data_IF_845699237669
#
_entry.id   IF_845699237669
#
_cell.length_a   1.000
_cell.length_b   1.000
_cell.length_c   1.000
_cell.angle_alpha   90.00
_cell.angle_beta   90.00
_cell.angle_gamma   90.00
#
_symmetry.space_group_name_H-M   'P 1'
#
loop_
_entity.id
_entity.type
_entity.pdbx_description
1 polymer ?
#
# COMPACT_ATOMS: atom_id res chain seq x y z
N UNK A 1 76.33 82.75 -27.81
CA UNK A 1 77.28 83.92 -26.94
C UNK A 1 76.50 83.79 -25.25
N UNK A 2 77.18 83.67 -24.53
CA UNK A 2 78.60 83.88 -24.24
C UNK A 2 79.22 82.24 -23.85
N UNK A 3 80.34 81.95 -24.11
CA UNK A 3 81.44 81.18 -23.46
C UNK A 3 82.41 81.58 -22.38
N UNK A 4 82.46 80.70 -21.35
CA UNK A 4 84.10 80.69 -21.30
C UNK A 4 84.26 79.58 -20.10
N UNK A 5 85.63 78.70 -20.27
CA UNK A 5 86.13 78.21 -19.60
C UNK A 5 87.24 78.74 -18.31
N UNK A 6 87.57 78.29 -16.99
CA UNK A 6 88.97 77.91 -16.89
C UNK A 6 88.84 77.21 -15.46
N UNK A 7 89.39 76.21 -15.32
CA UNK A 7 90.99 75.51 -14.74
C UNK A 7 90.79 74.89 -12.84
N UNK A 8 90.79 74.18 -12.11
CA UNK A 8 91.34 72.93 -12.13
C UNK A 8 92.63 73.42 -11.53
N UNK A 9 92.67 73.05 -9.91
CA UNK A 9 93.24 72.80 -9.38
C UNK A 9 93.32 71.20 -8.51
N UNK A 10 93.69 70.35 -8.46
CA UNK A 10 93.86 69.04 -7.89
C UNK A 10 94.07 69.31 -6.33
N UNK A 11 93.74 68.22 -5.56
CA UNK A 11 94.40 66.98 -4.88
C UNK A 11 93.95 66.87 -3.49
N UNK A 12 93.00 66.22 -3.44
CA UNK A 12 92.95 64.25 -2.62
C UNK A 12 93.28 64.59 -1.32
N UNK A 13 91.85 64.58 -0.34
CA UNK A 13 92.45 63.63 0.63
C UNK A 13 90.84 62.84 0.72
N UNK A 14 90.91 61.67 0.73
CA UNK A 14 89.63 60.00 1.27
C UNK A 14 88.52 60.24 0.78
N UNK A 15 88.16 59.04 0.37
CA UNK A 15 86.96 58.24 0.28
C UNK A 15 86.28 58.17 1.58
N UNK A 16 84.61 58.47 1.15
CA UNK A 16 83.90 57.27 2.10
C UNK A 16 82.22 57.74 2.19
N UNK A 17 81.16 57.38 1.73
CA UNK A 17 79.91 58.00 1.20
C UNK A 17 79.79 58.69 0.19
N UNK A 18 79.61 57.55 -0.79
CA UNK A 18 78.85 57.79 -1.80
C UNK A 18 77.13 57.19 -1.69
N UNK A 19 76.00 57.77 -1.55
CA UNK A 19 75.15 56.75 -0.83
C UNK A 19 74.61 56.21 -2.09
N UNK A 20 74.72 54.73 -1.50
CA UNK A 20 74.58 53.74 -2.73
C UNK A 20 72.90 54.02 -3.08
N UNK A 21 72.87 54.43 -4.40
CA UNK A 21 71.43 54.76 -5.21
C UNK A 21 71.16 53.13 -5.15
N UNK A 22 70.43 52.63 -4.33
CA UNK A 22 69.29 51.52 -4.26
C UNK A 22 68.26 51.43 -5.12
N UNK A 23 68.36 51.35 -6.58
CA UNK A 23 67.32 50.83 -7.39
C UNK A 23 66.51 49.93 -7.50
N UNK A 24 65.62 50.13 -6.67
CA UNK A 24 64.58 48.86 -6.20
C UNK A 24 63.72 48.75 -7.46
N UNK A 25 63.28 47.49 -8.33
CA UNK A 25 62.28 47.03 -8.98
C UNK A 25 60.75 46.67 -8.25
N UNK A 26 59.95 47.28 -8.05
CA UNK A 26 58.73 46.75 -7.41
C UNK A 26 57.78 45.71 -8.63
N UNK A 27 57.44 44.60 -8.11
CA UNK A 27 56.21 43.80 -8.73
C UNK A 27 55.34 43.16 -7.96
N UNK A 28 53.94 43.97 -8.58
CA UNK A 28 52.99 43.73 -7.61
C UNK A 28 52.16 42.53 -8.07
N UNK A 29 52.26 41.51 -8.07
CA UNK A 29 51.29 40.05 -7.38
C UNK A 29 50.13 40.08 -6.71
N UNK A 30 49.33 40.33 -7.95
CA UNK A 30 47.22 40.23 -7.18
C UNK A 30 46.70 38.98 -7.67
N UNK A 31 46.25 38.21 -6.44
CA UNK A 31 45.60 37.13 -7.21
C UNK A 31 45.67 36.08 -5.81
N UNK A 32 44.87 34.64 -5.58
CA UNK A 32 45.34 33.49 -5.16
C UNK A 32 46.08 32.87 -5.37
N UNK A 33 46.99 32.85 -6.01
CA UNK A 33 48.01 31.87 -7.22
C UNK A 33 48.98 32.70 -7.75
N UNK A 34 49.88 32.44 -7.74
CA UNK A 34 50.84 32.94 -8.69
C UNK A 34 52.65 32.82 -8.60
N UNK A 35 53.12 33.16 -9.50
CA UNK A 35 54.51 33.08 -8.90
C UNK A 35 55.41 34.58 -10.12
N UNK A 36 56.87 34.39 -9.64
CA UNK A 36 58.12 35.46 -10.13
C UNK A 36 59.18 34.66 -9.82
N UNK A 37 59.83 35.36 -10.52
CA UNK A 37 61.24 35.01 -11.20
C UNK A 37 62.09 36.02 -11.66
N UNK A 38 63.61 35.72 -10.90
CA UNK A 38 64.80 37.18 -11.51
C UNK A 38 65.26 35.62 -12.53
N UNK A 39 65.25 35.67 -13.44
CA UNK A 39 66.36 34.55 -14.19
C UNK A 39 67.56 35.14 -14.59
N UNK A 40 68.73 34.31 -14.99
CA UNK A 40 70.24 34.55 -15.20
C UNK A 40 70.12 35.40 -15.98
N UNK A 41 69.79 35.86 -16.94
CA UNK A 41 70.21 37.37 -17.73
C UNK A 41 69.70 38.04 -17.54
N UNK A 42 68.91 38.62 -16.13
CA UNK A 42 68.28 39.69 -15.40
C UNK A 42 69.52 39.86 -13.93
N UNK A 43 70.23 39.06 -13.61
CA UNK A 43 70.62 38.59 -12.55
C UNK A 43 72.26 39.84 -12.66
N UNK A 44 72.14 40.75 -12.50
CA UNK A 44 73.34 42.04 -12.12
C UNK A 44 73.73 42.20 -10.94
N UNK A 45 74.82 42.63 -10.38
CA UNK A 45 75.96 43.08 -9.57
C UNK A 45 74.83 44.39 -8.92
N UNK A 46 74.80 44.34 -7.49
CA UNK A 46 74.79 45.63 -6.91
C UNK A 46 72.64 44.93 -7.03
N UNK A 47 72.06 44.39 -7.87
CA UNK A 47 70.94 44.85 -7.68
C UNK A 47 69.87 44.01 -6.67
N UNK A 48 68.89 44.93 -6.27
CA UNK A 48 67.85 45.18 -5.30
C UNK A 48 66.49 44.90 -5.95
N UNK A 49 65.44 43.94 -5.66
CA UNK A 49 64.41 43.71 -6.04
C UNK A 49 63.29 43.45 -5.28
N UNK A 50 62.27 43.52 -5.46
CA UNK A 50 61.42 42.90 -4.64
C UNK A 50 60.04 42.35 -5.06
N UNK A 51 59.33 41.87 -4.99
CA UNK A 51 57.67 41.07 -5.10
C UNK A 51 57.13 41.24 -3.98
N UNK A 52 56.25 42.06 -4.51
CA UNK A 52 55.37 42.64 -3.54
C UNK A 52 53.84 41.44 -3.30
N UNK A 53 53.17 40.90 -3.10
CA UNK A 53 52.41 39.77 -3.24
C UNK A 53 51.02 40.30 -2.16
N UNK A 54 50.03 40.41 -3.06
CA UNK A 54 48.82 40.86 -2.45
C UNK A 54 47.44 40.17 -2.88
N UNK A 55 46.95 38.75 -2.20
CA UNK A 55 45.81 38.06 -2.55
C UNK A 55 45.02 38.63 -2.62
N UNK A 56 44.11 40.04 -1.95
CA UNK A 56 43.15 40.63 -1.89
C UNK A 56 42.30 39.36 -0.47
N UNK A 57 42.83 38.82 0.19
CA UNK A 57 42.11 37.54 0.80
C UNK A 57 42.52 37.48 1.92
N UNK A 58 42.07 37.37 2.93
CA UNK A 58 42.67 37.35 4.57
C UNK A 58 43.16 35.75 4.68
N UNK A 59 44.14 35.14 3.62
CA UNK A 59 44.81 34.01 3.93
C UNK A 59 45.96 33.66 4.16
N UNK A 60 46.58 32.77 4.71
CA UNK A 60 47.61 32.59 4.88
C UNK A 60 48.62 32.31 3.35
N UNK A 61 49.71 32.89 3.25
CA UNK A 61 51.02 32.83 1.87
C UNK A 61 51.38 31.63 2.18
N UNK A 62 51.87 30.21 1.33
CA UNK A 62 52.35 29.81 1.01
C UNK A 62 53.19 29.61 -0.11
N UNK A 63 54.59 29.68 0.15
CA UNK A 63 55.75 30.49 -1.11
C UNK A 63 56.65 29.02 -1.69
N UNK A 64 57.06 28.51 -2.56
CA UNK A 64 57.96 27.81 -2.35
C UNK A 64 59.03 28.34 -3.58
N UNK A 65 59.95 28.33 -3.36
CA UNK A 65 61.35 28.89 -3.57
C UNK A 65 62.27 27.87 -4.35
N UNK A 66 62.91 27.83 -5.77
CA UNK A 66 63.59 27.27 -6.29
C UNK A 66 64.70 28.19 -6.67
N UNK A 67 65.81 27.71 -5.84
CA UNK A 67 66.77 28.56 -5.22
C UNK A 67 68.52 28.58 -6.34
N UNK A 68 68.55 29.49 -6.87
CA UNK A 68 70.46 28.44 -7.17
C UNK A 68 70.93 30.05 -7.17
N UNK A 69 71.17 30.59 -5.59
CA UNK A 69 71.82 31.65 -5.04
C UNK A 69 73.62 31.74 -4.98
N UNK A 70 74.47 32.46 -5.70
CA UNK A 70 75.49 32.85 -5.04
C UNK A 70 75.88 32.48 -3.18
N UNK A 71 76.91 32.17 -2.53
CA UNK A 71 76.88 32.20 -1.57
C UNK A 71 76.89 33.49 -0.43
N UNK A 72 76.86 34.90 -1.15
CA UNK A 72 76.74 36.30 -0.80
C UNK A 72 75.43 37.17 -1.22
N UNK A 73 74.66 36.19 -1.95
CA UNK A 73 73.43 36.60 -2.10
C UNK A 73 72.20 36.41 -1.34
N UNK A 74 71.34 37.76 -1.31
CA UNK A 74 70.18 37.32 -0.21
C UNK A 74 68.89 37.22 -0.99
N UNK A 75 67.69 36.02 -0.55
CA UNK A 75 66.73 36.46 -0.73
C UNK A 75 65.80 36.13 0.63
N UNK A 76 65.09 37.32 0.77
CA UNK A 76 64.18 37.87 2.49
C UNK A 76 62.94 37.51 2.25
N UNK A 77 62.17 36.90 2.56
CA UNK A 77 60.93 36.85 2.82
C UNK A 77 60.08 37.35 3.89
N UNK A 78 59.40 38.38 3.80
CA UNK A 78 58.28 38.80 4.34
C UNK A 78 57.32 38.85 4.78
N UNK A 79 56.62 38.94 5.82
CA UNK A 79 54.73 38.78 5.75
C UNK A 79 54.49 40.43 6.34
N UNK A 80 53.48 41.30 5.44
CA UNK A 80 52.90 42.54 5.34
C UNK A 80 52.14 42.36 6.14
N UNK A 81 51.90 43.20 7.11
CA UNK A 81 50.61 43.66 8.24
C UNK A 81 50.27 44.43 7.37
N UNK A 82 48.54 44.29 8.15
CA UNK A 82 47.68 45.58 7.30
C UNK A 82 48.20 46.92 7.66
N UNK A 83 48.90 47.52 8.74
CA UNK A 83 49.45 48.36 8.88
C UNK A 83 50.75 48.92 8.12
N UNK A 84 51.17 48.07 7.11
CA UNK A 84 51.82 47.95 6.47
C UNK A 84 53.51 47.43 7.26
N UNK A 85 53.78 47.18 8.35
CA UNK A 85 55.16 46.94 9.04
C UNK A 85 55.15 45.33 8.75
N UNK A 86 56.24 45.51 8.45
CA UNK A 86 56.99 44.55 7.60
C UNK A 86 57.65 43.28 8.72
N UNK A 87 57.48 42.29 8.73
CA UNK A 87 58.34 40.88 9.56
C UNK A 87 59.04 40.21 8.78
N UNK A 88 60.61 40.05 9.43
CA UNK A 88 61.21 39.12 8.33
C UNK A 88 60.59 37.83 8.80
N UNK A 89 60.36 36.73 7.95
CA UNK A 89 59.92 35.25 8.44
C UNK A 89 61.22 34.19 7.73
N UNK A 90 62.08 34.79 6.84
CA UNK A 90 63.52 33.96 6.60
C UNK A 90 64.21 34.46 5.74
N UNK A 91 65.60 34.44 6.54
CA UNK A 91 66.52 34.78 4.94
C UNK A 91 67.40 33.45 4.51
N UNK A 92 67.02 33.64 3.15
CA UNK A 92 67.90 32.28 2.71
C UNK A 92 69.29 33.14 1.57
N UNK A 93 70.49 31.86 2.18
CA UNK A 93 71.75 32.23 1.46
C UNK A 93 72.08 30.69 0.88
N UNK A 94 73.01 30.84 0.19
CA UNK A 94 73.78 29.76 -0.14
C UNK A 94 72.91 29.16 -1.27
N UNK A 95 74.18 27.88 -1.80
CA UNK A 95 73.63 26.94 -2.80
C UNK A 95 72.51 25.87 -1.96
N UNK A 96 70.86 26.72 -1.66
CA UNK A 96 70.08 25.39 -1.30
C UNK A 96 69.49 25.77 -3.22
N UNK A 97 69.11 24.57 -3.06
CA UNK A 97 68.07 23.73 -4.73
C UNK A 97 66.38 24.66 -4.07
N UNK A 98 65.76 24.42 -3.07
CA UNK A 98 64.67 24.32 -3.01
C UNK A 98 64.25 24.72 -1.64
N UNK A 99 63.37 25.91 -1.20
CA UNK A 99 63.08 26.02 0.07
C UNK A 99 61.35 26.40 -0.01
N UNK A 100 60.63 26.10 0.98
CA UNK A 100 58.94 26.59 1.07
C UNK A 100 59.19 27.33 2.75
N UNK A 101 57.65 28.45 2.09
CA UNK A 101 58.26 29.19 3.35
C UNK A 101 56.34 29.87 3.57
N UNK A 102 56.13 29.61 4.56
CA UNK A 102 54.26 30.03 4.90
C UNK A 102 54.56 31.75 5.73
N UNK A 103 53.88 32.39 5.58
CA UNK A 103 53.37 33.35 5.90
C UNK A 103 53.07 33.80 7.66
N UNK A 104 52.84 32.69 7.98
CA UNK A 104 52.19 32.44 9.29
C UNK A 104 50.95 33.47 9.89
N UNK A 105 50.42 34.06 9.59
CA UNK A 105 49.41 35.28 9.86
C UNK A 105 48.64 35.35 8.32
N UNK A 106 47.30 35.21 8.44
CA UNK A 106 46.65 35.48 7.60
C UNK A 106 46.14 37.23 6.99
N UNK A 107 47.10 37.69 6.93
CA UNK A 107 47.36 39.07 6.00
C UNK A 107 47.37 39.41 4.94
N UNK A 108 47.30 37.95 4.09
CA UNK A 108 47.10 38.20 2.67
C UNK A 108 48.08 38.61 1.56
N UNK A 109 49.39 39.21 1.94
CA UNK A 109 50.12 39.88 2.04
C UNK A 109 51.59 39.66 2.08
N UNK A 110 52.67 39.49 1.24
CA UNK A 110 53.77 39.09 1.44
C UNK A 110 55.16 39.66 0.63
N UNK A 111 56.43 40.13 0.95
CA UNK A 111 57.20 40.48 0.45
C UNK A 111 58.28 40.06 0.52
N UNK A 112 58.76 39.49 -1.04
CA UNK A 112 59.63 38.93 -1.12
C UNK A 112 61.20 39.77 -1.63
N UNK A 113 62.27 40.05 -1.09
CA UNK A 113 63.27 41.03 -1.28
C UNK A 113 64.17 39.98 -1.72
N UNK A 114 64.65 40.46 -2.85
CA UNK A 114 66.37 40.43 -3.37
C UNK A 114 67.60 40.99 -3.49
N UNK A 115 68.67 40.35 -2.66
CA UNK A 115 69.58 41.44 -2.84
C UNK A 115 71.16 40.57 -2.87
N UNK A 116 71.45 41.26 -4.65
CA UNK A 116 72.90 40.86 -4.78
C UNK A 116 74.11 41.59 -4.68
N UNK A 117 75.22 41.12 -3.98
CA UNK A 117 75.89 41.86 -3.06
C UNK A 117 77.46 41.49 -3.79
N UNK A 118 77.58 41.41 -5.08
CA UNK A 118 78.86 41.44 -5.93
C UNK A 118 79.76 40.15 -5.86
N UNK A 119 79.52 38.91 -6.62
CA UNK A 119 80.72 37.58 -6.89
C UNK A 119 80.43 37.08 -8.15
N UNK A 120 80.25 37.90 -9.26
CA UNK A 120 80.08 37.06 -10.74
C UNK A 120 81.30 36.38 -10.62
N UNK A 121 81.23 34.64 -10.39
CA UNK A 121 82.03 33.81 -11.16
C UNK A 121 81.21 33.58 -12.21
N UNK A 122 82.19 33.98 -13.47
CA UNK A 122 82.26 33.24 -15.06
C UNK A 122 82.66 31.65 -14.10
N UNK A 123 81.53 30.64 -14.38
CA UNK A 123 82.62 29.45 -14.67
C UNK A 123 81.95 28.77 -15.79
N UNK A 124 83.26 29.33 -17.18
CA UNK A 124 83.36 28.73 -18.73
C UNK A 124 83.32 27.51 -18.62
N UNK A 125 82.39 26.49 -18.11
CA UNK A 125 82.40 25.01 -18.08
C UNK A 125 81.27 24.03 -17.80
N UNK A 126 80.54 23.99 -17.30
CA UNK A 126 79.89 23.21 -16.59
C UNK A 126 78.62 24.25 -16.51
N UNK A 127 76.99 23.98 -17.23
CA UNK A 127 75.85 24.70 -17.04
C UNK A 127 76.00 26.15 -17.42
N UNK A 128 75.84 26.54 -18.35
CA UNK A 128 75.38 28.38 -18.39
C UNK A 128 73.86 28.53 -17.65
N UNK A 129 73.63 27.94 -17.19
CA UNK A 129 72.00 28.32 -17.07
C UNK A 129 71.44 28.83 -15.86
N UNK A 130 71.72 29.11 -14.56
CA UNK A 130 71.12 29.49 -13.19
C UNK A 130 71.93 30.36 -12.57
N UNK A 131 71.54 31.46 -12.49
CA UNK A 131 72.03 31.95 -11.06
C UNK A 131 70.59 32.87 -11.26
N UNK A 132 70.20 32.92 -9.93
CA UNK A 132 68.26 33.48 -9.76
C UNK A 132 67.66 32.74 -8.70
N UNK A 133 66.65 33.04 -8.80
CA UNK A 133 65.44 32.12 -7.98
C UNK A 133 63.98 32.34 -8.61
N UNK A 134 63.21 31.37 -8.48
CA UNK A 134 61.81 31.44 -9.28
C UNK A 134 61.13 31.17 -7.41
N UNK A 135 60.00 31.20 -8.28
CA UNK A 135 59.16 30.98 -6.61
C UNK A 135 57.45 31.03 -7.22
N UNK A 136 56.58 30.00 -6.65
CA UNK A 136 55.44 30.05 -6.35
C UNK A 136 55.02 30.68 -5.40
N UNK A 137 53.39 30.91 -5.76
CA UNK A 137 52.83 31.38 -4.18
C UNK A 137 51.14 30.76 -4.44
N UNK A 138 50.84 30.71 -3.28
CA UNK A 138 49.37 30.05 -2.91
C UNK A 138 48.37 30.74 -1.82
N UNK A 139 47.28 30.96 -1.72
CA UNK A 139 46.51 31.12 -0.60
C UNK A 139 46.15 29.25 0.27
N UNK A 140 46.61 29.64 1.27
CA UNK A 140 46.30 28.12 2.04
C UNK A 140 44.64 28.34 3.29
N UNK A 141 44.42 27.37 3.10
CA UNK A 141 42.86 27.28 4.00
C UNK A 141 43.37 28.13 5.43
N UNK A 142 41.96 28.54 5.90
CA UNK A 142 42.47 28.94 7.28
C UNK A 142 41.84 28.20 8.01
N UNK A 143 43.02 27.47 9.40
CA UNK A 143 42.48 26.08 10.13
C UNK A 143 42.30 26.98 11.50
N UNK A 144 41.55 26.84 12.31
CA UNK A 144 40.91 27.22 13.64
C UNK A 144 40.65 26.04 14.41
N UNK A 145 41.81 26.37 15.63
CA UNK A 145 41.82 25.37 16.64
C UNK A 145 40.45 25.14 17.35
N UNK A 146 39.68 25.85 17.51
CA UNK A 146 38.43 26.23 18.19
C UNK A 146 37.41 26.36 17.91
N UNK A 147 36.26 27.35 18.46
CA UNK A 147 35.24 27.69 18.23
C UNK A 147 35.19 28.83 16.93
N UNK A 148 34.45 28.89 16.03
CA UNK A 148 34.19 30.00 15.11
C UNK A 148 32.55 30.69 15.47
N UNK A 149 32.91 31.62 16.16
CA UNK A 149 32.03 32.62 16.87
C UNK A 149 31.54 34.06 16.02
N UNK A 150 30.32 33.99 15.43
CA UNK A 150 29.69 35.23 14.76
C UNK A 150 28.97 35.98 15.59
N UNK A 151 29.01 37.24 16.01
CA UNK A 151 27.75 38.10 16.59
C UNK A 151 26.89 38.69 15.95
N UNK A 152 27.08 38.31 14.86
CA UNK A 152 25.99 39.01 13.94
C UNK A 152 25.60 37.16 12.63
N UNK A 153 25.52 37.69 11.31
CA UNK A 153 25.19 36.98 10.39
C UNK A 153 26.60 36.29 9.37
N UNK A 154 26.99 34.76 9.37
CA UNK A 154 27.98 34.70 8.50
C UNK A 154 27.46 34.08 7.26
N UNK A 155 27.86 34.92 6.26
CA UNK A 155 27.32 34.49 4.90
C UNK A 155 28.76 33.58 4.00
N UNK A 156 27.73 32.30 3.94
CA UNK A 156 28.99 31.53 3.04
C UNK A 156 28.34 31.45 1.82
N UNK A 157 28.82 31.83 0.38
CA UNK A 157 28.87 32.12 -0.90
C UNK A 157 28.66 30.69 -1.58
N UNK A 158 29.50 29.79 -1.54
CA UNK A 158 29.91 28.38 -1.36
C UNK A 158 29.02 27.29 -0.41
N UNK A 159 29.49 26.00 -0.24
CA UNK A 159 28.92 24.53 0.19
C UNK A 159 29.68 24.90 1.80
N UNK A 160 28.84 24.85 2.67
CA UNK A 160 29.20 24.50 3.64
C UNK A 160 29.36 22.84 4.31
N UNK A 161 30.17 23.03 4.85
CA UNK A 161 30.78 21.29 5.09
C UNK A 161 31.08 21.34 6.92
N UNK A 162 30.09 20.72 7.52
CA UNK A 162 30.43 20.41 9.23
C UNK A 162 30.48 19.01 9.28
N UNK A 163 32.32 19.06 9.70
CA UNK A 163 32.55 17.30 9.93
C UNK A 163 32.98 16.69 8.45
N UNK A 164 32.51 17.56 7.12
CA UNK A 164 33.07 17.00 5.75
C UNK A 164 34.24 18.05 5.09
N UNK A 165 35.15 17.43 4.86
CA UNK A 165 35.57 18.47 3.76
C UNK A 165 35.68 18.90 2.17
N UNK A 166 35.00 18.12 1.84
CA UNK A 166 34.14 18.57 0.00
C UNK A 166 32.83 18.31 0.18
N UNK A 167 31.99 19.21 0.94
CA UNK A 167 30.46 19.45 0.94
C UNK A 167 29.90 19.23 -0.83
N UNK A 168 29.15 18.15 -0.72
CA UNK A 168 28.35 18.01 -2.00
C UNK A 168 27.34 19.15 -2.59
N UNK A 169 26.59 19.67 -1.22
CA UNK A 169 25.41 20.75 -1.48
C UNK A 169 25.84 21.90 -0.54
N UNK A 170 24.87 22.88 -0.39
CA UNK A 170 25.19 24.18 0.02
C UNK A 170 25.61 23.77 1.58
N UNK A 171 24.40 23.04 2.55
CA UNK A 171 24.89 22.60 3.44
C UNK A 171 25.06 20.93 3.71
N UNK A 172 26.44 20.37 3.97
CA UNK A 172 26.41 19.19 4.40
C UNK A 172 27.17 18.97 5.31
N UNK A 173 26.23 17.81 6.35
CA UNK A 173 26.56 17.53 7.72
C UNK A 173 26.68 16.33 7.40
N UNK A 174 28.44 16.01 8.66
CA UNK A 174 28.49 14.45 8.51
C UNK A 174 28.87 14.42 10.27
N UNK A 175 27.54 14.23 10.48
CA UNK A 175 27.26 14.30 12.16
C UNK A 175 25.46 14.33 12.58
N UNK A 176 25.62 14.54 14.23
CA UNK A 176 24.40 14.63 14.54
C UNK A 176 24.09 16.17 14.36
N UNK A 177 23.06 16.52 14.32
CA UNK A 177 22.33 17.67 14.67
C UNK A 177 21.19 18.01 15.33
N UNK A 178 21.78 19.17 16.54
CA UNK A 178 21.03 19.37 17.85
C UNK A 178 20.45 21.02 17.38
N UNK A 179 19.19 20.95 17.90
CA UNK A 179 18.49 22.22 17.34
C UNK A 179 18.15 22.67 18.58
N UNK A 180 17.53 24.11 18.70
CA UNK A 180 18.17 24.63 20.02
C UNK A 180 16.33 25.00 20.45
N UNK A 181 15.32 23.86 20.24
CA UNK A 181 14.32 23.81 21.03
C UNK A 181 14.22 23.34 22.40
N UNK A 182 13.19 22.86 22.95
CA UNK A 182 13.71 22.58 24.35
C UNK A 182 13.86 21.48 24.78
N UNK A 183 14.39 20.36 23.68
CA UNK A 183 14.29 19.06 23.65
C UNK A 183 15.36 18.73 22.44
N UNK A 184 15.94 19.87 21.81
CA UNK A 184 17.17 19.22 20.80
C UNK A 184 16.46 19.36 19.51
N UNK A 185 15.20 20.09 19.54
CA UNK A 185 14.48 19.46 18.27
C UNK A 185 15.00 20.02 17.14
N UNK A 186 15.20 19.64 15.58
CA UNK A 186 15.34 20.11 14.96
C UNK A 186 14.24 20.70 14.07
N UNK A 187 14.06 21.98 13.71
CA UNK A 187 12.54 22.51 12.92
C UNK A 187 13.53 23.20 11.68
N UNK A 188 12.95 23.16 10.49
CA UNK A 188 13.05 23.54 8.96
C UNK A 188 12.08 24.26 8.70
N UNK A 189 12.42 25.69 8.71
CA UNK A 189 11.04 26.38 8.61
C UNK A 189 11.43 27.56 6.92
N UNK A 190 9.98 27.58 6.55
CA UNK A 190 10.05 28.15 5.29
C UNK A 190 9.28 28.93 4.77
N UNK A 191 8.97 29.94 3.78
CA UNK A 191 8.20 30.60 3.71
C UNK A 191 6.41 30.60 4.32
N UNK A 192 5.91 28.98 3.97
CA UNK A 192 5.01 28.11 3.77
C UNK A 192 4.71 27.91 5.35
N UNK A 193 5.87 27.58 6.08
CA UNK A 193 4.97 27.09 7.62
C UNK A 193 6.76 25.94 7.54
N UNK A 194 6.52 25.39 8.71
CA UNK A 194 7.37 24.27 9.36
C UNK A 194 7.31 23.28 9.98
N UNK A 195 8.21 22.07 9.83
CA UNK A 195 8.25 20.92 9.90
C UNK A 195 9.43 20.86 11.23
N UNK A 196 8.99 20.05 12.70
CA UNK A 196 9.90 19.93 13.78
C UNK A 196 10.15 18.43 13.84
N UNK A 197 11.25 17.88 13.75
CA UNK A 197 11.53 16.97 14.32
C UNK A 197 12.54 16.31 15.60
N UNK A 198 12.05 15.42 16.43
CA UNK A 198 13.02 15.10 17.42
C UNK A 198 12.21 14.88 18.76
N UNK A 199 12.86 14.56 20.06
CA UNK A 199 12.37 13.86 20.92
C UNK A 199 11.67 15.32 21.52
N UNK A 200 10.29 14.77 22.08
CA UNK A 200 9.82 16.24 22.42
C UNK A 200 9.54 16.19 24.79
N UNK A 201 9.80 15.04 24.80
CA UNK A 201 9.89 14.77 26.03
C UNK A 201 10.48 13.15 26.20
N UNK A 202 10.94 12.63 27.96
CA UNK A 202 11.55 11.04 27.89
C UNK A 202 11.04 10.04 27.38
N UNK A 203 9.53 10.14 26.89
CA UNK A 203 8.80 9.02 26.25
C UNK A 203 8.23 8.79 25.01
N UNK A 204 8.58 10.04 24.24
CA UNK A 204 7.37 10.90 22.90
C UNK A 204 8.98 11.13 21.64
N UNK A 205 9.12 10.43 21.00
CA UNK A 205 9.56 11.66 19.33
C UNK A 205 8.19 11.88 18.64
N UNK A 206 8.51 13.27 17.99
CA UNK A 206 7.68 13.83 17.56
C UNK A 206 8.08 14.42 15.65
N UNK A 207 7.07 13.90 14.95
CA UNK A 207 7.03 14.62 13.37
C UNK A 207 6.38 15.47 13.13
N UNK A 208 6.16 16.90 13.98
CA UNK A 208 4.89 17.87 13.89
C UNK A 208 4.88 19.02 12.54
N UNK A 209 4.18 19.93 12.11
CA UNK A 209 3.73 20.75 11.48
C UNK A 209 2.85 21.67 11.74
N UNK A 210 2.95 22.75 10.96
CA UNK A 210 1.46 23.76 11.11
C UNK A 210 1.13 24.08 10.37
N UNK A 211 1.29 22.73 9.01
CA UNK A 211 0.04 22.78 8.13
C UNK A 211 -0.98 21.65 8.44
N UNK A 212 -1.50 21.98 8.01
CA UNK A 212 -3.12 21.01 7.83
C UNK A 212 -3.00 19.12 7.60
N UNK A 213 -2.05 19.01 6.93
CA UNK A 213 -1.49 17.55 6.44
C UNK A 213 -0.31 17.75 6.01
N UNK A 214 0.52 16.02 6.06
CA UNK A 214 1.36 15.44 5.05
C UNK A 214 1.00 15.08 3.96
N UNK A 215 2.15 15.43 3.31
CA UNK A 215 2.16 15.01 1.87
C UNK A 215 2.76 13.26 1.54
N UNK A 216 2.29 12.11 1.34
CA UNK A 216 3.76 11.31 1.31
C UNK A 216 3.35 10.47 -0.42
N UNK A 217 4.34 10.53 -1.60
CA UNK A 217 4.20 10.27 -2.73
C UNK A 217 5.07 8.63 -2.68
N UNK A 218 5.00 8.10 -1.24
CA UNK A 218 5.53 6.51 -1.04
C UNK A 218 4.35 6.08 -0.21
N UNK A 219 4.21 4.65 0.10
CA UNK A 219 3.40 4.23 0.85
C UNK A 219 4.20 4.30 2.53
N UNK A 220 3.78 4.68 3.80
CA UNK A 220 4.19 4.94 4.81
C UNK A 220 4.24 3.42 5.37
N UNK A 221 5.85 3.24 6.24
CA UNK A 221 5.89 1.58 6.48
C UNK A 221 6.39 1.64 8.09
N UNK A 222 5.67 0.78 8.43
CA UNK A 222 5.85 0.75 10.22
C UNK A 222 6.62 -0.49 10.96
N UNK A 223 7.34 -0.39 11.53
CA UNK A 223 8.30 -1.65 11.80
C UNK A 223 7.76 -2.51 12.73
N UNK A 224 7.09 -2.58 13.47
CA UNK A 224 5.57 -2.84 14.64
C UNK A 224 4.81 -3.00 14.54
N UNK A 225 4.08 -2.72 13.32
CA UNK A 225 2.92 -2.62 12.52
C UNK A 225 1.95 -1.98 13.44
N UNK A 226 2.12 -1.47 14.28
CA UNK A 226 0.98 -0.57 15.07
C UNK A 226 0.59 0.83 14.48
N UNK A 227 -0.36 0.81 14.23
CA UNK A 227 -0.77 2.72 13.81
C UNK A 227 -1.91 2.55 14.69
N UNK A 228 -1.83 4.10 15.59
CA UNK A 228 -2.79 4.20 16.72
C UNK A 228 -2.88 5.55 16.56
N UNK A 229 -4.15 5.91 17.16
CA UNK A 229 -4.70 7.08 17.64
C UNK A 229 -4.22 7.43 19.12
N UNK A 230 -4.26 8.64 19.57
CA UNK A 230 -3.96 8.63 21.21
C UNK A 230 -5.49 9.05 22.07
N UNK A 231 -5.72 10.20 21.47
CA UNK A 231 -6.70 11.40 22.30
C UNK A 231 -7.95 10.81 21.65
N UNK A 232 -7.59 10.34 19.93
CA UNK A 232 -9.29 10.45 19.42
C UNK A 232 -9.71 9.68 18.69
N UNK A 233 -10.48 9.02 18.27
CA UNK A 233 -10.81 7.69 17.33
C UNK A 233 -9.54 7.75 16.17
N UNK A 234 -9.36 6.54 16.30
CA UNK A 234 -8.54 6.01 14.60
C UNK A 234 -9.48 5.87 13.27
N UNK A 235 -9.14 7.23 12.19
CA UNK A 235 -9.74 7.28 11.07
C UNK A 235 -9.16 6.84 9.71
N UNK A 236 -9.44 6.53 9.30
CA UNK A 236 -9.14 5.84 7.51
C UNK A 236 -9.97 7.14 6.82
N UNK A 237 -9.04 7.90 5.79
CA UNK A 237 -10.01 8.68 5.05
C UNK A 237 -9.72 8.90 3.13
N UNK A 238 -10.63 9.18 2.78
CA UNK A 238 -10.20 9.20 1.08
C UNK A 238 -10.72 10.55 0.56
N UNK A 239 -10.73 11.65 0.30
CA UNK A 239 -10.70 13.30 -0.22
C UNK A 239 -11.71 13.98 1.28
N UNK A 240 -11.32 13.54 2.43
CA UNK A 240 -11.49 13.97 3.22
C UNK A 240 -12.74 13.07 4.28
N UNK A 241 -13.62 12.25 3.05
CA UNK A 241 -14.55 11.38 3.63
C UNK A 241 -14.10 10.36 4.36
N UNK A 242 -14.63 9.60 5.83
CA UNK A 242 -13.88 8.81 6.82
C UNK A 242 -14.72 7.26 6.06
N UNK A 243 -13.98 6.61 5.58
CA UNK A 243 -14.04 5.40 5.15
C UNK A 243 -14.17 4.38 6.33
N UNK A 244 -13.06 4.42 7.16
CA UNK A 244 -12.98 3.59 8.46
C UNK A 244 -12.83 4.30 9.45
N UNK A 245 -13.60 3.65 10.81
CA UNK A 245 -13.70 4.62 11.80
C UNK A 245 -13.18 2.94 13.08
N UNK A 246 -12.41 3.70 14.08
CA UNK A 246 -11.87 2.75 15.17
C UNK A 246 -12.16 3.58 16.51
N UNK A 247 -13.36 3.55 17.24
CA UNK A 247 -13.84 4.35 17.87
C UNK A 247 -12.83 4.05 19.71
N UNK A 248 -12.54 5.20 20.01
CA UNK A 248 -11.26 5.21 20.96
C UNK A 248 -11.91 4.63 22.04
N UNK A 249 -13.66 5.06 22.42
CA UNK A 249 -14.25 4.23 23.90
C UNK A 249 -14.27 3.28 23.81
N UNK A 250 -13.97 2.34 22.66
CA UNK A 250 -14.88 0.36 23.28
C UNK A 250 -14.06 -0.29 21.81
N UNK A 251 -13.32 0.46 20.86
CA UNK A 251 -12.46 -0.48 20.01
C UNK A 251 -13.96 -0.65 18.88
N UNK A 252 -14.92 -0.65 19.12
CA UNK A 252 -15.74 -0.53 18.00
C UNK A 252 -15.60 -0.39 16.02
N UNK A 253 -15.61 -1.09 15.16
CA UNK A 253 -15.03 -0.57 13.59
C UNK A 253 -16.06 -0.57 13.12
N UNK A 254 -16.11 0.90 12.35
CA UNK A 254 -17.31 1.42 11.53
C UNK A 254 -16.54 1.28 10.64
N UNK A 255 -17.26 0.76 9.10
CA UNK A 255 -16.77 0.87 7.45
C UNK A 255 -18.30 1.13 7.21
N UNK A 256 -17.66 2.47 6.46
CA UNK A 256 -18.44 3.34 6.14
C UNK A 256 -19.63 4.37 6.86
N UNK A 257 -19.52 4.31 8.66
CA UNK A 257 -20.15 4.74 9.62
C UNK A 257 -19.10 5.23 10.55
N UNK A 258 -19.11 6.48 11.19
CA UNK A 258 -18.42 6.56 12.02
C UNK A 258 -19.36 6.49 13.78
N UNK A 259 -20.00 6.05 13.62
CA UNK A 259 -21.17 5.68 15.19
C UNK A 259 -21.55 4.02 15.14
N UNK A 260 -20.41 3.57 15.19
CA UNK A 260 -20.65 1.33 15.44
C UNK A 260 -21.30 1.38 16.60
N UNK A 261 -22.23 0.74 16.45
CA UNK A 261 -23.40 0.39 17.74
C UNK A 261 -22.78 -1.31 18.01
N UNK A 262 -22.00 -1.67 16.92
CA UNK A 262 -21.75 -3.26 17.59
C UNK A 262 -20.46 -3.32 17.06
N UNK A 263 -19.32 -4.48 17.42
CA UNK A 263 -18.20 -4.36 17.55
C UNK A 263 -17.24 -4.38 15.73
N UNK A 264 -17.98 -4.55 14.75
CA UNK A 264 -17.70 -4.19 13.36
C UNK A 264 -19.36 -3.86 12.87
N UNK A 265 -19.76 -3.23 12.59
CA UNK A 265 -20.38 -1.92 11.75
C UNK A 265 -20.60 -1.68 10.42
N UNK A 266 -20.70 -2.71 9.23
CA UNK A 266 -20.45 -2.16 8.18
C UNK A 266 -21.74 -1.06 7.34
N UNK A 267 -22.08 0.25 7.27
CA UNK A 267 -22.85 0.95 6.27
C UNK A 267 -23.02 0.90 5.02
N UNK A 268 -23.50 -0.53 4.63
CA UNK A 268 -23.68 -0.90 2.87
C UNK A 268 -23.97 -2.07 2.88
N UNK A 269 -23.59 -2.97 1.70
CA UNK A 269 -23.34 -3.94 1.59
C UNK A 269 -21.79 -4.26 2.10
N UNK A 270 -22.20 -5.54 3.07
CA UNK A 270 -20.73 -6.57 2.88
C UNK A 270 -20.86 -7.69 1.74
N UNK A 271 -19.26 -7.70 0.85
CA UNK A 271 -19.31 -8.85 -0.01
C UNK A 271 -18.09 -10.08 0.66
N UNK A 272 -18.65 -11.44 1.01
CA UNK A 272 -18.03 -12.13 1.66
C UNK A 272 -16.89 -12.74 0.37
N UNK A 273 -15.70 -13.23 0.15
CA UNK A 273 -15.19 -13.78 -1.19
C UNK A 273 -14.10 -14.79 -0.94
N UNK A 274 -14.10 -16.25 -1.00
CA UNK A 274 -12.97 -16.59 -1.10
C UNK A 274 -11.82 -15.91 -1.85
N UNK A 275 -10.70 -16.47 -1.56
CA UNK A 275 -9.32 -15.85 -2.44
C UNK A 275 -10.00 -16.53 -3.27
N UNK A 276 -9.11 -15.99 -4.41
CA UNK A 276 -9.26 -16.17 -5.65
C UNK A 276 -10.78 -16.43 -6.59
N UNK A 277 -11.31 -15.54 -5.75
CA UNK A 277 -12.84 -15.30 -6.77
C UNK A 277 -13.29 -13.54 -6.98
N UNK A 278 -13.73 -13.50 -8.05
CA UNK A 278 -14.54 -12.27 -8.51
C UNK A 278 -15.61 -11.74 -7.94
N UNK A 279 -16.26 -10.83 -6.41
CA UNK A 279 -17.34 -10.32 -6.55
C UNK A 279 -17.96 -10.12 -7.80
N UNK A 280 -19.32 -10.66 -7.85
CA UNK A 280 -20.31 -10.69 -8.77
C UNK A 280 -21.38 -9.33 -8.48
N UNK A 281 -20.35 -8.25 -9.07
CA UNK A 281 -21.14 -6.59 -8.64
C UNK A 281 -22.82 -6.37 -8.97
N UNK A 282 -23.41 -7.24 -9.59
CA UNK A 282 -24.91 -7.39 -10.05
C UNK A 282 -25.98 -7.61 -9.14
N UNK A 283 -25.75 -8.54 -7.90
CA UNK A 283 -26.59 -8.57 -6.92
C UNK A 283 -26.69 -7.54 -5.63
N UNK A 284 -27.83 -7.41 -5.37
CA UNK A 284 -28.10 -6.42 -5.06
C UNK A 284 -28.56 -6.72 -3.34
N UNK A 285 -27.46 -7.22 -2.76
CA UNK A 285 -27.72 -7.80 -1.07
C UNK A 285 -27.37 -7.34 0.16
N UNK A 286 -27.62 -7.11 1.01
CA UNK A 286 -26.75 -6.94 2.62
C UNK A 286 -25.53 -7.79 2.80
N UNK A 287 -25.96 -9.20 2.69
CA UNK A 287 -24.79 -10.04 2.87
C UNK A 287 -24.64 -10.94 1.53
N UNK A 288 -23.41 -11.01 0.73
CA UNK A 288 -23.08 -11.60 -0.30
C UNK A 288 -22.21 -12.63 -0.51
N UNK A 289 -22.21 -13.83 -0.54
CA UNK A 289 -21.34 -15.30 -0.46
C UNK A 289 -21.36 -15.63 -1.58
N UNK A 290 -20.28 -15.07 -2.47
CA UNK A 290 -19.72 -15.74 -3.70
C UNK A 290 -18.76 -16.47 -3.93
N UNK A 291 -18.60 -17.63 -4.60
CA UNK A 291 -18.14 -18.50 -5.31
C UNK A 291 -17.57 -19.08 -6.99
N UNK A 292 -16.82 -19.74 -7.12
CA UNK A 292 -17.02 -20.42 -8.30
C UNK A 292 -18.50 -21.25 -9.04
N UNK A 293 -18.53 -21.93 -10.28
CA UNK A 293 -19.57 -23.01 -10.62
C UNK A 293 -19.78 -24.23 -9.36
N UNK A 294 -18.65 -24.15 -9.10
CA UNK A 294 -18.54 -26.04 -8.84
C UNK A 294 -18.86 -26.47 -6.92
N UNK A 295 -18.32 -25.63 -6.26
CA UNK A 295 -18.82 -25.93 -4.64
C UNK A 295 -19.63 -25.51 -4.04
N UNK A 296 -20.17 -25.91 -3.22
CA UNK A 296 -21.23 -25.72 -1.69
C UNK A 296 -20.90 -24.66 -1.48
N UNK A 297 -22.39 -23.71 -1.07
CA UNK A 297 -22.14 -22.31 -0.04
C UNK A 297 -23.02 -22.61 0.83
N UNK A 298 -22.85 -22.24 1.57
CA UNK A 298 -23.58 -21.81 2.93
C UNK A 298 -23.40 -20.91 4.06
N UNK A 299 -24.38 -20.36 4.75
CA UNK A 299 -24.21 -20.16 6.24
C UNK A 299 -24.41 -21.10 7.19
N UNK A 300 -23.64 -21.60 8.20
CA UNK A 300 -23.66 -22.27 9.01
C UNK A 300 -24.07 -21.98 10.67
N UNK A 301 -24.99 -21.96 11.21
CA UNK A 301 -25.25 -21.97 12.11
C UNK A 301 -25.35 -22.88 13.29
N UNK A 302 -24.59 -22.52 14.50
CA UNK A 302 -24.27 -23.69 15.01
C UNK A 302 -24.48 -23.13 16.33
N UNK A 303 -24.80 -23.89 17.38
CA UNK A 303 -25.13 -24.00 18.45
C UNK A 303 -24.32 -24.20 19.82
N UNK A 304 -23.34 -24.70 19.02
CA UNK A 304 -22.17 -25.66 20.20
C UNK A 304 -22.42 -27.36 20.21
N UNK A 305 -24.12 -27.49 19.63
CA UNK A 305 -24.30 -29.04 19.60
C UNK A 305 -25.04 -29.55 18.46
N UNK A 306 -25.46 -28.79 17.79
CA UNK A 306 -26.06 -28.93 16.32
C UNK A 306 -25.81 -27.62 15.60
N UNK A 307 -25.42 -28.14 14.32
CA UNK A 307 -25.36 -26.96 12.82
C UNK A 307 -26.10 -27.60 11.90
N UNK A 308 -27.17 -26.64 11.78
CA UNK A 308 -27.30 -26.07 10.68
C UNK A 308 -27.17 -25.32 9.15
N UNK A 309 -27.21 -25.61 8.11
CA UNK A 309 -26.25 -24.70 7.02
C UNK A 309 -27.87 -24.36 6.22
N UNK A 310 -27.57 -22.96 5.82
CA UNK A 310 -28.57 -22.53 4.86
C UNK A 310 -27.77 -22.10 3.75
N UNK A 311 -28.23 -22.47 2.35
CA UNK A 311 -27.60 -21.95 1.61
C UNK A 311 -27.27 -22.26 -0.02
N UNK A 312 -26.86 -22.61 -0.92
CA UNK A 312 -26.61 -23.23 -2.22
C UNK A 312 -25.85 -24.93 -2.33
N UNK A 313 -26.32 -25.51 -2.23
CA UNK A 313 -25.52 -27.24 -1.98
C UNK A 313 -26.01 -27.78 -3.83
N UNK A 314 -25.28 -28.25 -4.54
CA UNK A 314 -25.66 -28.73 -5.94
C UNK A 314 -26.41 -28.58 -6.37
N UNK A 315 -26.12 -26.70 -7.02
CA UNK A 315 -26.79 -26.18 -7.19
C UNK A 315 -28.31 -25.46 -6.92
N UNK A 316 -28.56 -26.04 -6.10
CA UNK A 316 -29.97 -26.37 -5.33
C UNK A 316 -29.88 -25.25 -4.02
N UNK A 317 -31.14 -24.39 -4.26
CA UNK A 317 -31.54 -23.72 -2.62
C UNK A 317 -31.38 -25.10 -1.24
N UNK A 318 -30.98 -24.65 -0.31
CA UNK A 318 -31.05 -26.40 0.55
C UNK A 318 -30.89 -25.70 2.25
N UNK A 319 -31.61 -26.59 3.03
CA UNK A 319 -31.61 -26.16 4.23
C UNK A 319 -31.57 -27.46 4.90
N UNK A 320 -30.56 -28.04 5.84
CA UNK A 320 -29.92 -28.49 6.41
C UNK A 320 -29.45 -29.05 7.65
N UNK A 321 -29.87 -30.29 8.43
CA UNK A 321 -28.15 -30.36 9.39
C UNK A 321 -26.68 -30.22 8.86
N UNK A 322 -26.18 -29.61 9.09
CA UNK A 322 -24.72 -29.62 8.64
C UNK A 322 -23.71 -30.64 9.99
N UNK A 323 -22.71 -31.21 8.98
CA UNK A 323 -21.98 -31.78 9.52
C UNK A 323 -20.91 -30.62 10.04
N UNK A 324 -19.77 -31.27 10.77
CA UNK A 324 -19.26 -30.38 11.86
C UNK A 324 -17.67 -29.87 10.35
N UNK A 325 -17.98 -30.65 9.45
CA UNK A 325 -16.70 -30.32 8.50
C UNK A 325 -17.69 -29.31 7.10
N UNK A 326 -16.87 -28.57 6.92
CA UNK A 326 -17.43 -27.58 5.78
C UNK A 326 -17.81 -28.00 4.38
N UNK A 327 -18.13 -29.48 4.51
CA UNK A 327 -18.75 -30.13 2.59
C UNK A 327 -19.74 -31.37 2.78
N UNK A 328 -20.18 -31.19 4.02
CA UNK A 328 -20.89 -32.80 4.31
C UNK A 328 -22.26 -32.16 4.93
N UNK A 329 -23.54 -30.97 5.04
CA UNK A 329 -24.33 -30.81 5.16
C UNK A 329 -25.57 -31.81 4.45
N UNK A 330 -26.23 -32.68 4.90
CA UNK A 330 -27.41 -33.25 4.33
C UNK A 330 -28.67 -32.45 4.46
N UNK A 331 -28.98 -31.74 2.94
CA UNK A 331 -30.03 -31.37 3.12
C UNK A 331 -31.58 -32.22 2.99
N UNK A 332 -32.71 -31.60 4.17
CA UNK A 332 -33.45 -31.76 4.31
C UNK A 332 -34.93 -31.17 3.53
N UNK A 333 -34.47 -29.85 3.19
CA UNK A 333 -34.86 -28.96 2.34
C UNK A 333 -34.64 -28.48 1.38
N UNK A 334 -34.69 -28.91 -0.20
CA UNK A 334 -34.17 -28.17 -1.49
C UNK A 334 -35.18 -28.15 -2.44
N UNK A 335 -34.83 -26.69 -2.57
CA UNK A 335 -35.44 -25.91 -4.18
C UNK A 335 -34.51 -25.97 -5.29
N UNK A 336 -34.82 -26.69 -6.16
CA UNK A 336 -34.15 -26.57 -7.40
C UNK A 336 -34.05 -25.55 -8.35
N UNK A 337 -33.43 -25.13 -9.28
CA UNK A 337 -33.65 -23.96 -10.28
C UNK A 337 -34.59 -23.73 -10.97
N UNK A 338 -35.04 -24.75 -11.16
CA UNK A 338 -36.07 -25.00 -11.95
C UNK A 338 -37.62 -24.70 -10.82
N UNK A 339 -37.70 -25.20 -9.86
CA UNK A 339 -38.63 -24.08 -8.62
C UNK A 339 -39.10 -25.77 -8.60
N UNK A 340 -38.46 -26.74 -8.56
CA UNK A 340 -39.07 -28.18 -7.79
C UNK A 340 -38.46 -28.19 -6.02
N UNK A 341 -39.81 -28.46 -5.06
CA UNK A 341 -38.94 -28.50 -3.71
C UNK A 341 -39.23 -30.05 -3.45
N UNK A 342 -37.85 -30.56 -2.93
CA UNK A 342 -37.81 -31.52 -2.04
C UNK A 342 -38.13 -31.33 -0.43
N UNK A 343 -38.98 -32.15 0.23
CA UNK A 343 -38.47 -32.32 1.65
C UNK A 343 -38.54 -33.54 2.17
N UNK A 344 -37.46 -34.17 2.59
CA UNK A 344 -36.71 -35.15 2.82
C UNK A 344 -36.06 -36.45 1.45
N UNK A 345 -35.93 -35.80 0.42
CA UNK A 345 -35.49 -35.71 -1.10
C UNK A 345 -35.03 -34.68 -1.71
N UNK A 346 -33.58 -35.25 -2.13
CA UNK A 346 -32.58 -34.58 -2.88
C UNK A 346 -33.11 -34.26 -4.12
N UNK A 347 -34.36 -34.95 -5.11
CA UNK A 347 -34.43 -35.41 -5.88
C UNK A 347 -35.92 -35.21 -6.15
N UNK A 348 -36.51 -34.12 -5.56
CA UNK A 348 -37.74 -33.85 -6.41
C UNK A 348 -38.28 -34.27 -7.89
N UNK A 349 -39.31 -34.89 -8.02
CA UNK A 349 -40.09 -35.46 -9.46
C UNK A 349 -41.15 -34.95 -9.66
N UNK A 350 -41.61 -33.91 -8.24
CA UNK A 350 -42.71 -33.19 -8.49
C UNK A 350 -42.56 -31.55 -8.09
N UNK A 351 -43.22 -30.67 -8.19
CA UNK A 351 -42.87 -29.02 -8.11
C UNK A 351 -43.09 -29.46 -6.13
N UNK A 352 -43.43 -30.11 -5.44
CA UNK A 352 -43.83 -30.36 -4.36
C UNK A 352 -43.41 -32.24 -3.93
N UNK A 353 -42.65 -32.42 -3.71
CA UNK A 353 -41.93 -34.01 -3.15
C UNK A 353 -41.75 -34.18 -1.98
N UNK A 354 -42.46 -35.00 -1.51
CA UNK A 354 -42.10 -34.98 0.34
C UNK A 354 -42.18 -36.61 0.72
N UNK A 355 -40.64 -36.85 0.59
CA UNK A 355 -40.37 -38.42 0.81
C UNK A 355 -40.93 -38.72 2.97
N UNK A 356 -42.24 -38.43 3.20
CA UNK A 356 -42.68 -38.98 4.30
C UNK A 356 -43.84 -38.84 4.45
N UNK A 357 -44.67 -38.29 6.02
CA UNK A 357 -46.15 -38.37 5.89
C UNK A 357 -46.48 -36.52 5.64
N UNK A 358 -47.78 -36.27 4.78
CA UNK A 358 -47.85 -34.90 5.31
C UNK A 358 -49.03 -35.03 6.26
N UNK A 359 -49.04 -34.72 7.20
CA UNK A 359 -50.38 -33.80 7.74
C UNK A 359 -50.72 -32.68 7.78
N UNK A 360 -52.22 -32.52 7.47
CA UNK A 360 -53.11 -31.50 7.23
C UNK A 360 -54.43 -31.14 7.21
N UNK A 361 -54.62 -30.33 7.83
CA UNK A 361 -56.24 -30.15 8.08
C UNK A 361 -57.31 -30.48 6.73
N UNK A 362 -56.60 -29.99 5.67
CA UNK A 362 -57.71 -30.08 4.67
C UNK A 362 -56.56 -30.14 3.37
N UNK A 363 -56.88 -30.48 2.34
CA UNK A 363 -56.43 -30.60 1.24
C UNK A 363 -57.78 -30.99 0.28
N UNK A 364 -57.29 -29.46 -0.45
CA UNK A 364 -58.43 -29.03 -1.38
C UNK A 364 -57.91 -29.44 -3.03
N UNK A 365 -58.31 -30.43 -3.63
CA UNK A 365 -57.67 -30.60 -5.00
C UNK A 365 -59.00 -29.32 -5.83
N UNK A 366 -58.27 -28.92 -7.17
CA UNK A 366 -58.77 -27.79 -7.94
C UNK A 366 -59.13 -29.16 -8.87
N UNK A 367 -60.70 -29.14 -9.48
CA UNK A 367 -61.19 -29.98 -10.70
C UNK A 367 -60.21 -30.35 -11.32
N UNK A 368 -60.44 -31.93 -12.01
CA UNK A 368 -60.35 -32.81 -12.56
C UNK A 368 -61.46 -32.69 -13.61
N UNK A 369 -61.48 -32.69 -14.60
CA UNK A 369 -62.50 -33.08 -15.79
C UNK A 369 -62.58 -34.66 -15.71
N UNK A 370 -64.57 -34.00 -15.82
CA UNK A 370 -64.93 -36.23 -15.47
C UNK A 370 -64.73 -36.16 -14.00
N UNK A 371 -65.80 -35.72 -13.39
CA UNK A 371 -66.73 -36.60 -11.88
C UNK A 371 -67.53 -37.51 -12.27
N UNK A 372 -67.66 -38.11 -11.75
CA UNK A 372 -67.84 -39.99 -11.97
C UNK A 372 -69.56 -39.80 -12.08
N UNK A 373 -70.21 -38.65 -12.39
CA UNK A 373 -71.45 -38.69 -12.46
C UNK A 373 -72.53 -39.23 -14.23
N UNK A 374 -71.43 -39.58 -14.75
CA UNK A 374 -71.69 -40.21 -15.98
C UNK A 374 -72.23 -41.32 -15.86
N UNK A 375 -72.08 -42.22 -14.89
CA UNK A 375 -72.69 -43.57 -15.15
C UNK A 375 -74.05 -43.64 -15.11
N UNK A 376 -74.79 -42.22 -14.67
CA UNK A 376 -76.41 -42.02 -14.44
C UNK A 376 -76.67 -41.67 -15.96
N UNK A 377 -75.54 -41.57 -16.90
CA UNK A 377 -76.17 -41.74 -18.02
C UNK A 377 -76.97 -42.52 -18.98
N UNK A 378 -77.94 -41.92 -19.95
CA UNK A 378 -78.99 -42.90 -20.69
C UNK A 378 -78.05 -44.33 -21.42
N UNK A 379 -76.94 -43.96 -22.65
CA UNK A 379 -76.03 -44.66 -22.83
C UNK A 379 -74.94 -45.19 -21.90
N UNK A 380 -75.18 -44.98 -20.52
CA UNK A 380 -74.17 -45.36 -20.16
C UNK A 380 -74.37 -47.34 -19.83
N UNK A 381 -73.24 -47.96 -20.38
CA UNK A 381 -73.22 -49.20 -20.86
C UNK A 381 -72.87 -49.63 -19.50
N UNK A 382 -73.84 -50.11 -18.44
CA UNK A 382 -73.64 -50.73 -17.48
C UNK A 382 -73.34 -51.96 -17.17
N UNK A 383 -71.93 -53.06 -16.99
CA UNK A 383 -71.41 -53.74 -17.12
C UNK A 383 -72.50 -55.27 -16.04
N UNK A 384 -73.09 -56.25 -17.27
CA UNK A 384 -73.84 -57.28 -15.80
C UNK A 384 -72.85 -57.93 -14.25
N UNK A 385 -73.60 -58.26 -13.61
CA UNK A 385 -73.05 -58.98 -12.51
C UNK A 385 -72.22 -60.51 -12.94
N UNK A 386 -72.44 -61.05 -13.70
CA UNK A 386 -71.84 -61.84 -13.94
C UNK A 386 -70.09 -61.35 -15.11
N UNK A 387 -70.49 -60.25 -15.76
CA UNK A 387 -69.35 -59.76 -16.82
C UNK A 387 -67.74 -59.50 -15.41
N UNK A 388 -68.83 -58.84 -14.45
CA UNK A 388 -68.21 -57.96 -13.56
C UNK A 388 -67.27 -59.29 -12.31
N UNK A 389 -68.29 -60.52 -11.94
CA UNK A 389 -67.61 -61.57 -11.36
C UNK A 389 -66.73 -62.32 -11.88
N UNK A 390 -66.78 -62.63 -13.17
CA UNK A 390 -65.55 -62.80 -14.36
C UNK A 390 -64.59 -61.81 -14.31
N UNK A 391 -64.53 -61.21 -14.49
CA UNK A 391 -63.53 -60.27 -14.13
C UNK A 391 -62.50 -60.13 -12.86
N UNK A 392 -63.54 -60.25 -11.54
CA UNK A 392 -62.93 -60.15 -10.43
C UNK A 392 -61.83 -61.59 -10.32
N UNK A 393 -62.80 -62.90 -10.71
CA UNK A 393 -62.18 -64.08 -10.82
C UNK A 393 -60.93 -64.29 -11.33
N UNK A 394 -60.57 -63.40 -12.54
CA UNK A 394 -59.51 -62.97 -13.72
C UNK A 394 -58.64 -62.55 -13.21
N UNK A 395 -59.00 -61.08 -12.55
CA UNK A 395 -57.60 -60.20 -12.61
C UNK A 395 -57.74 -60.15 -10.53
N UNK A 396 -58.49 -60.65 -9.69
CA UNK A 396 -58.40 -60.13 -8.30
C UNK A 396 -58.93 -59.12 -7.97
N UNK A 397 -59.54 -58.30 -8.88
CA UNK A 397 -59.68 -56.37 -8.40
C UNK A 397 -60.56 -56.47 -9.11
N UNK A 398 -61.53 -55.02 -8.80
CA UNK A 398 -62.88 -54.34 -9.45
C UNK A 398 -62.28 -54.07 -10.99
N UNK A 399 -62.67 -53.85 -11.67
CA UNK A 399 -63.11 -53.09 -12.83
C UNK A 399 -63.20 -52.09 -13.39
N UNK A 400 -61.78 -50.81 -13.54
CA UNK A 400 -61.40 -49.88 -13.58
C UNK A 400 -60.16 -49.54 -12.17
N UNK A 401 -60.31 -50.00 -11.24
CA UNK A 401 -59.42 -50.35 -9.90
C UNK A 401 -58.79 -50.71 -9.87
N UNK A 402 -57.08 -49.96 -10.14
CA UNK A 402 -55.78 -50.40 -9.88
C UNK A 402 -55.77 -51.54 -8.93
N UNK A 403 -54.60 -52.87 -9.29
CA UNK A 403 -54.25 -54.02 -8.57
C UNK A 403 -53.68 -53.44 -7.54
N UNK A 404 -53.35 -54.09 -6.47
CA UNK A 404 -52.45 -53.71 -5.39
C UNK A 404 -50.89 -54.03 -5.92
N UNK A 405 -50.73 -54.75 -6.89
CA UNK A 405 -49.20 -54.56 -7.71
C UNK A 405 -49.27 -53.46 -7.86
N UNK A 406 -49.73 -52.74 -9.20
CA UNK A 406 -49.55 -51.78 -9.72
C UNK A 406 -49.56 -49.90 -8.89
N UNK A 407 -50.44 -50.26 -7.60
CA UNK A 407 -50.34 -49.33 -6.30
C UNK A 407 -49.12 -49.13 -6.42
N UNK A 408 -48.74 -49.88 -5.71
CA UNK A 408 -47.49 -50.55 -5.09
C UNK A 408 -46.05 -50.18 -5.28
N UNK A 409 -46.17 -50.62 -7.27
CA UNK A 409 -45.03 -49.97 -7.78
C UNK A 409 -45.14 -48.30 -8.14
N UNK A 410 -46.55 -47.80 -8.49
CA UNK A 410 -46.69 -46.44 -9.00
C UNK A 410 -47.11 -45.41 -8.19
N UNK A 411 -47.66 -45.74 -6.81
CA UNK A 411 -48.31 -45.43 -6.16
C UNK A 411 -49.86 -44.88 -6.70
N UNK A 412 -50.79 -44.04 -5.94
CA UNK A 412 -52.36 -43.62 -6.92
C UNK A 412 -51.85 -42.28 -6.91
N UNK A 413 -53.22 -41.95 -7.65
CA UNK A 413 -53.78 -40.69 -8.21
C UNK A 413 -54.89 -40.22 -6.96
N UNK A 414 -54.73 -39.47 -5.65
CA UNK A 414 -55.94 -39.28 -4.99
C UNK A 414 -57.54 -38.99 -5.67
N UNK A 415 -57.00 -38.03 -6.71
CA UNK A 415 -58.07 -37.99 -7.01
C UNK A 415 -58.36 -38.79 -8.11
N UNK A 416 -57.76 -39.72 -9.13
CA UNK A 416 -58.29 -40.55 -10.03
C UNK A 416 -58.97 -41.74 -9.22
N UNK A 417 -58.34 -41.84 -8.10
CA UNK A 417 -59.34 -43.25 -7.30
C UNK A 417 -60.18 -42.63 -6.60
N UNK A 418 -60.30 -41.26 -6.30
CA UNK A 418 -61.37 -40.73 -5.66
C UNK A 418 -62.77 -40.93 -6.52
N UNK A 419 -62.53 -40.49 -7.85
CA UNK A 419 -63.67 -40.68 -9.32
C UNK A 419 -63.67 -42.44 -9.23
N UNK A 420 -62.92 -43.26 -9.22
CA UNK A 420 -63.12 -44.27 -9.43
C UNK A 420 -64.32 -45.01 -8.34
N UNK A 421 -63.94 -44.55 -7.17
CA UNK A 421 -64.45 -45.23 -6.21
C UNK A 421 -65.94 -44.57 -5.94
N UNK A 422 -66.06 -43.43 -6.63
CA UNK A 422 -67.74 -42.73 -6.69
C UNK A 422 -67.91 -43.29 -8.06
N UNK A 423 -67.30 -43.50 -9.26
CA UNK A 423 -68.03 -44.46 -9.98
C UNK A 423 -68.51 -46.13 -9.46
N UNK A 424 -67.87 -46.87 -8.81
CA UNK A 424 -68.27 -48.28 -8.29
C UNK A 424 -69.86 -47.85 -7.16
N UNK A 425 -69.41 -46.79 -6.62
CA UNK A 425 -70.61 -46.87 -5.73
C UNK A 425 -72.05 -46.16 -6.26
N UNK A 426 -71.93 -45.78 -7.46
CA UNK A 426 -72.70 -45.51 -8.67
C UNK A 426 -73.38 -46.25 -9.03
N UNK A 427 -72.43 -47.30 -10.00
CA UNK A 427 -72.60 -49.13 -10.21
C UNK A 427 -73.05 -49.77 -9.64
N UNK A 428 -72.91 -49.87 -7.95
CA UNK A 428 -73.51 -50.44 -6.78
C UNK A 428 -75.05 -50.11 -6.76
N UNK A 429 -75.08 -48.66 -6.67
CA UNK A 429 -76.67 -48.28 -6.50
C UNK A 429 -77.25 -48.33 -7.76
N UNK A 430 -77.22 -48.47 -8.91
CA UNK A 430 -77.86 -49.07 -10.18
C UNK A 430 -77.98 -50.54 -10.01
N UNK A 431 -77.28 -51.39 -9.60
CA UNK A 431 -77.38 -53.01 -9.23
C UNK A 431 -78.09 -53.02 -8.31
N UNK A 432 -77.91 -52.63 -6.94
CA UNK A 432 -79.11 -52.43 -5.65
C UNK A 432 -80.72 -52.23 -6.35
N UNK A 433 -80.86 -50.89 -6.96
CA UNK A 433 -82.22 -50.74 -7.64
C UNK A 433 -82.63 -51.84 -8.62
N UNK A 434 -81.39 -52.52 -9.18
CA UNK A 434 -81.88 -53.30 -10.22
C UNK A 434 -82.38 -54.72 -9.55
N UNK A 435 -81.63 -55.10 -8.70
CA UNK A 435 -82.24 -56.42 -7.30
C UNK A 435 -83.02 -56.17 -6.81
N UNK A 436 -83.84 -54.62 -6.03
CA UNK A 436 -85.17 -54.09 -5.70
C UNK A 436 -86.20 -54.48 -6.40
N UNK A 437 -86.04 -54.29 -7.64
CA UNK A 437 -87.31 -54.03 -8.91
C UNK A 437 -87.50 -55.69 -8.76
N UNK A 438 -86.30 -56.53 -8.95
CA UNK A 438 -86.68 -57.79 -9.04
C UNK A 438 -87.00 -58.72 -8.17
N UNK A 439 -86.73 -58.36 -6.58
CA UNK A 439 -87.66 -58.68 -5.36
C UNK A 439 -88.99 -58.16 -5.19
N UNK A 440 -89.04 -56.85 -5.83
CA UNK A 440 -90.48 -56.93 -5.54
C UNK A 440 -91.64 -57.45 -6.44
N UNK A 441 -90.95 -57.84 -7.79
CA UNK A 441 -91.31 -58.93 -8.55
C UNK A 441 -91.75 -60.45 -8.25
N UNK A 442 -90.68 -61.00 -7.53
CA UNK A 442 -91.07 -62.21 -7.05
C UNK A 442 -91.73 -61.70 -6.10
N UNK A 443 -91.61 -61.12 -5.65
CA UNK A 443 -92.90 -61.24 -4.27
C UNK A 443 -94.40 -60.53 -4.38
N UNK A 444 -94.36 -59.98 -5.64
CA UNK A 444 -95.56 -59.79 -6.48
C UNK A 444 -96.25 -61.79 -7.14
N UNK A 445 -95.39 -62.43 -7.52
CA UNK A 445 -95.22 -63.78 -8.19
C UNK A 445 -95.49 -64.42 -7.01
N UNK A 446 -95.16 -64.83 -6.11
CA UNK A 446 -94.78 -65.66 -4.74
C UNK A 446 -96.55 -65.18 -4.21
N UNK A 447 -97.18 -63.59 -4.19
CA UNK A 447 -98.32 -63.50 -3.84
C UNK A 447 -99.53 -64.23 -4.56
N UNK A 448 -99.22 -64.24 -6.46
CA UNK A 448 -100.05 -64.98 -7.04
C UNK A 448 -99.96 -66.50 -7.13
N UNK A 449 -98.89 -66.82 -7.22
CA UNK A 449 -98.84 -68.07 -6.64
C UNK A 449 -99.40 -68.87 -5.25
N UNK A 450 -99.54 -67.98 -4.02
CA UNK A 450 -100.51 -68.45 -2.67
C UNK A 450 -101.42 -68.20 -3.35
N UNK A 451 -102.36 -67.29 -3.76
CA UNK A 451 -103.48 -66.95 -3.97
C UNK A 451 -104.25 -68.21 -5.06
N UNK A 452 -103.26 -68.34 -5.74
CA UNK A 452 -103.38 -69.62 -6.70
C UNK A 452 -103.48 -71.14 -5.82
N UNK A 453 -102.62 -71.18 -5.18
CA UNK A 453 -102.46 -72.39 -4.56
C UNK A 453 -103.41 -72.81 -3.75
N UNK A 454 -103.98 -71.64 -2.79
CA UNK A 454 -105.10 -71.55 -2.33
C UNK A 454 -106.64 -71.73 -2.85
N UNK A 455 -106.78 -71.06 -4.55
CA UNK A 455 -107.48 -71.92 -5.11
C UNK A 455 -107.95 -72.86 -5.08
N UNK A 456 -106.61 -73.93 -5.82
CA UNK A 456 -106.42 -75.02 -5.82
C UNK A 456 -106.82 -76.09 -4.69
N UNK A 457 -106.25 -75.63 -3.85
CA UNK A 457 -106.86 -76.37 -2.35
C UNK A 457 -107.77 -76.32 -1.73
N UNK A 458 -109.21 -75.20 -1.92
CA UNK A 458 -110.05 -75.03 -2.00
C UNK A 458 -110.94 -75.89 -3.03
N UNK A 459 -110.50 -75.86 -4.04
CA UNK A 459 -111.01 -76.99 -4.97
C UNK A 459 -110.89 -78.29 -5.01
N UNK A 460 -109.97 -78.89 -4.47
CA UNK A 460 -109.96 -80.30 -3.76
C UNK A 460 -110.88 -80.84 -2.34
N UNK A 461 -110.79 -79.80 -1.68
CA UNK A 461 -111.61 -80.36 -0.56
C UNK A 461 -113.13 -80.04 -0.76
N UNK A 462 -113.82 -79.28 -2.12
CA UNK A 462 -115.14 -80.30 -2.31
C UNK A 462 -114.96 -81.65 -3.45
#
# INVERSE_FOLDING_TARGET
MKTSYLVKIMCVVAVILAPFATYGTTYNLTGTTGSGSIDYYYYSNNKHEYFIINTGTYQPISMQFVLNLHYSDVVRVYRVYNDETEELIEQITGLATTRNIQSNIPTGRAKIEFISDNSISYDYGQNPTLTGFSFSYSTQPISYSNNIMTDGNATITGNLGVGISNPLTRLHINGSIRGNGTAGTLTVNTTYGNVTMGAINTTQAAFTTDRSMYTFDKSVRLNDGILSSGNANLTLQTYGATRMTVLRSNGNVGIGTNTPTQALSVKGNLSLSPSGTTPVENYNGGLMITKPFTSNQYINLNNGVWAWSIGIKDSSFALGPGNTNDGSFAPSFVIKPEGLVGIGTKNPQYLLDVKGIIRATEVKIQSVDQFADFVFAKDYALPTLNEVDNFIQTNGHLPDVPSAAEVKENGINLVEMQVKLLQKVEELTLYTIEQQKMIDSQARIMAQQQERLEALEMAVRK
#
